data_IF_870721998023
#
_entry.id   IF_870721998023
#
_cell.length_a   1.000
_cell.length_b   1.000
_cell.length_c   1.000
_cell.angle_alpha   90.00
_cell.angle_beta   90.00
_cell.angle_gamma   90.00
#
_symmetry.space_group_name_H-M   'P 1'
#
loop_
_entity.id
_entity.type
_entity.pdbx_description
1 polymer ?
#
# COMPACT_ATOMS: atom_id res chain seq x y z
N UNK A 1 -11.29 6.38 1.99
CA UNK A 1 -11.06 5.60 3.06
C UNK A 1 -9.59 5.38 2.83
N UNK A 2 -8.69 5.20 4.48
CA UNK A 2 -7.66 4.46 4.57
C UNK A 2 -7.34 3.46 4.27
N UNK A 3 -6.31 3.32 3.39
CA UNK A 3 -5.80 1.74 3.22
C UNK A 3 -4.21 1.58 3.59
N UNK A 4 -3.45 0.78 4.33
CA UNK A 4 -2.47 0.50 4.36
C UNK A 4 -2.30 -0.69 3.31
N UNK A 5 -1.05 -0.85 2.83
CA UNK A 5 -0.76 -1.97 1.31
C UNK A 5 0.70 -2.77 2.62
N UNK A 6 0.89 -3.68 2.48
CA UNK A 6 1.49 -4.39 3.23
C UNK A 6 1.92 -5.35 1.86
N UNK A 7 3.31 -5.04 1.55
CA UNK A 7 3.71 -6.50 0.01
C UNK A 7 5.00 -5.70 0.23
N UNK A 8 5.98 -7.21 0.29
CA UNK A 8 7.49 -7.31 -0.41
C UNK A 8 7.67 -7.09 -1.40
N UNK A 9 6.92 -7.42 -2.49
CA UNK A 9 6.87 -6.93 -4.37
C UNK A 9 7.01 -6.13 -4.70
N UNK A 10 7.71 -5.06 -4.86
CA UNK A 10 7.94 -3.62 -4.90
C UNK A 10 6.68 -3.52 -5.68
N UNK A 11 6.95 -4.45 -7.37
CA UNK A 11 5.61 -3.74 -8.19
C UNK A 11 4.16 -3.84 -7.91
N UNK A 12 3.95 -4.77 -7.44
CA UNK A 12 2.66 -5.52 -6.39
C UNK A 12 2.05 -4.41 -5.74
N UNK A 13 3.07 -3.76 -4.85
CA UNK A 13 2.84 -2.95 -3.84
C UNK A 13 2.28 -1.83 -4.68
N UNK A 14 3.35 -1.47 -5.54
CA UNK A 14 2.71 -0.19 -5.90
C UNK A 14 1.62 0.03 -7.35
N UNK A 15 1.36 -1.12 -7.54
CA UNK A 15 0.25 -1.42 -8.54
C UNK A 15 -1.18 -1.89 -7.89
N UNK A 16 -0.93 -1.99 -6.54
CA UNK A 16 -2.18 -1.91 -5.61
C UNK A 16 -2.38 -0.52 -4.91
N UNK A 17 -1.23 -0.14 -5.01
CA UNK A 17 -1.08 1.74 -4.12
C UNK A 17 -1.75 2.64 -5.28
N UNK A 18 -2.07 2.28 -6.58
CA UNK A 18 -2.02 2.94 -7.63
C UNK A 18 -3.52 2.68 -7.62
N UNK A 19 -4.06 1.72 -8.05
CA UNK A 19 -5.38 1.06 -8.50
C UNK A 19 -6.62 1.46 -7.19
N UNK A 20 -6.05 1.17 -5.96
CA UNK A 20 -6.78 2.05 -4.57
C UNK A 20 -6.90 3.62 -4.78
N UNK A 21 -5.95 4.21 -5.20
CA UNK A 21 -5.84 5.74 -5.62
C UNK A 21 -6.76 6.28 -6.42
N UNK A 22 -6.89 5.95 -7.57
CA UNK A 22 -8.09 5.79 -8.80
C UNK A 22 -9.54 5.27 -8.24
N UNK A 23 -9.07 5.02 -7.21
CA UNK A 23 -10.63 4.53 -6.37
C UNK A 23 -10.82 5.63 -5.30
N UNK A 24 -10.26 6.82 -5.08
CA UNK A 24 -9.97 7.75 -4.60
C UNK A 24 -10.16 7.51 -2.83
N UNK A 25 -9.52 6.38 -2.49
CA UNK A 25 -8.70 6.32 -1.26
C UNK A 25 -7.37 6.50 -0.85
N UNK A 26 -7.33 7.05 0.25
CA UNK A 26 -5.57 7.62 0.98
C UNK A 26 -5.07 5.90 0.75
N UNK A 27 -4.14 6.00 0.41
CA UNK A 27 -2.59 4.72 0.52
C UNK A 27 -1.47 5.25 0.89
N UNK A 28 -1.04 4.32 1.96
CA UNK A 28 0.18 4.23 2.72
C UNK A 28 0.58 3.02 1.74
N UNK A 29 1.95 2.72 2.28
CA UNK A 29 2.03 1.63 1.78
C UNK A 29 3.52 1.35 2.44
N UNK A 30 3.91 -0.12 2.65
CA UNK A 30 4.82 -0.60 3.13
C UNK A 30 5.78 -1.79 2.64
N UNK A 31 7.07 -2.00 3.02
CA UNK A 31 7.63 -3.67 2.36
C UNK A 31 6.93 -4.54 3.28
N UNK A 32 7.32 -4.50 4.64
CA UNK A 32 7.10 -5.56 5.94
C UNK A 32 6.53 -4.73 6.97
N UNK A 33 5.85 -5.86 7.55
CA UNK A 33 5.05 -5.58 9.12
C UNK A 33 5.65 -4.40 9.98
N UNK A 34 7.65 -4.26 10.16
CA UNK A 34 8.06 -3.19 10.38
C UNK A 34 7.94 -2.00 10.14
N UNK A 35 7.86 -1.93 8.71
CA UNK A 35 7.77 0.01 7.96
C UNK A 35 6.47 -0.05 8.12
N UNK A 36 5.27 -0.95 8.41
CA UNK A 36 3.90 -1.07 8.74
C UNK A 36 4.08 -0.37 10.17
N UNK A 37 4.65 -0.11 10.95
CA UNK A 37 4.14 -0.01 12.72
C UNK A 37 3.30 -1.30 12.97
N UNK A 38 3.75 -2.28 12.86
CA UNK A 38 3.15 -3.45 13.56
C UNK A 38 3.41 -4.61 14.08
#
# INVERSE_FOLDING_TARGET
>A
MRVLVVEDNGLLRHHLSVQMREMGHQVDAAEDAKEADY
#
